data_IF_655210553000
#
_entry.id   IF_655210553000
#
_cell.length_a   1.000
_cell.length_b   1.000
_cell.length_c   1.000
_cell.angle_alpha   90.00
_cell.angle_beta   90.00
_cell.angle_gamma   90.00
#
_symmetry.space_group_name_H-M   'P 1'
#
loop_
_entity.id
_entity.type
_entity.pdbx_description
1 polymer ?
#
# COMPACT_ATOMS: atom_id res chain seq x y z
N UNK A 1 -8.05 -0.66 -63.17
CA UNK A 1 -8.04 -2.11 -62.38
C UNK A 1 -7.20 -1.78 -60.98
N UNK A 2 -5.64 -1.48 -60.94
CA UNK A 2 -4.40 -1.51 -60.33
C UNK A 2 -4.65 -0.96 -59.18
N UNK A 3 -5.76 0.23 -59.07
CA UNK A 3 -5.95 1.41 -57.78
C UNK A 3 -6.51 0.88 -56.89
N UNK A 4 -7.75 -0.29 -57.61
CA UNK A 4 -9.24 -0.22 -56.86
C UNK A 4 -7.88 -2.27 -55.85
N UNK A 5 -7.08 -2.50 -56.53
CA UNK A 5 -6.79 -4.21 -56.20
C UNK A 5 -6.04 -3.33 -54.58
N UNK A 6 -4.59 -1.76 -55.04
CA UNK A 6 -4.15 -1.79 -53.98
C UNK A 6 -4.65 -0.97 -53.15
N UNK A 7 -6.01 -0.31 -52.63
CA UNK A 7 -6.87 -0.05 -51.71
C UNK A 7 -6.95 -1.33 -50.65
N UNK A 8 -7.65 -2.03 -51.55
CA UNK A 8 -8.08 -3.70 -50.96
C UNK A 8 -6.98 -4.32 -50.24
N UNK A 9 -5.75 -3.94 -50.72
CA UNK A 9 -4.85 -5.21 -50.15
C UNK A 9 -4.42 -3.64 -49.13
N UNK A 10 -4.38 -2.44 -48.98
CA UNK A 10 -4.09 -1.81 -47.59
C UNK A 10 -4.96 -1.87 -46.61
N UNK A 11 -6.60 -1.90 -47.43
CA UNK A 11 -7.93 -2.17 -45.94
C UNK A 11 -7.22 -4.19 -45.34
N UNK A 12 -7.03 -4.71 -46.42
CA UNK A 12 -6.61 -5.94 -45.42
C UNK A 12 -5.52 -6.27 -44.57
N UNK A 13 -4.33 -5.44 -44.59
CA UNK A 13 -3.40 -5.17 -43.79
C UNK A 13 -3.60 -4.77 -42.38
N UNK A 14 -4.18 -3.73 -42.87
CA UNK A 14 -4.44 -2.69 -41.42
C UNK A 14 -5.34 -3.32 -40.85
N UNK A 15 -6.39 -4.35 -40.50
CA UNK A 15 -7.15 -4.97 -40.03
C UNK A 15 -6.59 -5.91 -39.28
N UNK A 16 -5.52 -6.55 -40.10
CA UNK A 16 -4.85 -7.72 -39.69
C UNK A 16 -3.41 -7.16 -38.82
N UNK A 17 -3.42 -5.74 -38.99
CA UNK A 17 -1.98 -4.97 -38.01
C UNK A 17 -2.97 -4.47 -36.61
N UNK A 18 -4.30 -4.50 -36.51
CA UNK A 18 -4.83 -4.24 -35.07
C UNK A 18 -5.65 -5.26 -34.64
N UNK A 19 -5.46 -6.12 -35.22
CA UNK A 19 -6.42 -7.07 -34.64
C UNK A 19 -5.92 -7.59 -32.63
N UNK A 20 -5.08 -7.60 -32.51
CA UNK A 20 -4.30 -7.44 -31.02
C UNK A 20 -5.30 -5.79 -30.41
N UNK A 21 -5.29 -5.15 -30.75
CA UNK A 21 -6.26 -4.29 -30.08
C UNK A 21 -7.62 -4.91 -29.44
N UNK A 22 -8.13 -5.65 -30.17
CA UNK A 22 -9.52 -6.29 -29.99
C UNK A 22 -9.58 -6.78 -28.87
N UNK A 23 -8.19 -7.60 -28.56
CA UNK A 23 -7.91 -8.87 -27.66
C UNK A 23 -8.62 -7.54 -26.11
N UNK A 24 -7.79 -6.31 -26.18
CA UNK A 24 -7.70 -5.30 -24.94
C UNK A 24 -9.30 -4.65 -24.97
N UNK A 25 -10.15 -5.02 -25.40
CA UNK A 25 -11.80 -4.66 -25.71
C UNK A 25 -12.15 -5.22 -24.21
N UNK A 26 -11.98 -6.35 -23.86
CA UNK A 26 -12.58 -7.02 -22.56
C UNK A 26 -11.97 -6.31 -21.01
N UNK A 27 -11.06 -6.10 -21.62
CA UNK A 27 -10.25 -5.49 -20.10
C UNK A 27 -10.66 -3.90 -19.83
N UNK A 28 -10.33 -3.54 -21.26
CA UNK A 28 -11.07 -1.97 -21.45
C UNK A 28 -12.65 -1.70 -21.20
N UNK A 29 -13.38 -2.32 -21.72
CA UNK A 29 -15.04 -2.29 -21.06
C UNK A 29 -15.03 -2.82 -19.67
N UNK A 30 -13.87 -3.62 -19.10
CA UNK A 30 -14.02 -3.69 -17.53
C UNK A 30 -13.48 -2.76 -16.97
N UNK A 31 -12.63 -2.10 -17.08
CA UNK A 31 -12.02 -0.93 -16.56
C UNK A 31 -12.99 0.20 -16.71
N UNK A 32 -13.49 0.79 -17.93
CA UNK A 32 -14.39 1.60 -17.74
C UNK A 32 -15.96 0.89 -17.30
N UNK A 33 -16.72 0.02 -16.89
CA UNK A 33 -17.38 -0.23 -16.20
C UNK A 33 -17.64 -0.30 -14.53
N UNK A 34 -15.94 -0.49 -14.13
CA UNK A 34 -15.84 -1.05 -12.77
C UNK A 34 -15.43 0.42 -12.14
N UNK A 35 -14.14 0.68 -13.04
CA UNK A 35 -13.79 2.28 -12.38
C UNK A 35 -14.09 3.39 -12.92
N UNK A 36 -14.31 3.29 -14.30
CA UNK A 36 -14.89 5.12 -14.73
C UNK A 36 -16.28 5.54 -14.81
N UNK A 37 -16.70 4.56 -14.79
CA UNK A 37 -18.49 4.65 -14.48
C UNK A 37 -18.78 5.02 -13.31
N UNK A 38 -18.23 4.17 -11.79
CA UNK A 38 -18.35 4.42 -10.47
C UNK A 38 -18.01 5.90 -10.31
N UNK A 39 -16.60 6.11 -11.09
CA UNK A 39 -16.53 7.59 -11.00
C UNK A 39 -17.34 8.87 -10.73
N UNK A 40 -18.55 8.90 -11.41
CA UNK A 40 -19.61 9.57 -12.05
C UNK A 40 -20.10 9.96 -10.27
N UNK A 41 -20.21 8.41 -9.49
CA UNK A 41 -20.97 8.89 -8.43
C UNK A 41 -19.78 9.34 -7.25
N UNK A 42 -19.24 10.48 -7.66
CA UNK A 42 -17.83 11.32 -6.64
C UNK A 42 -19.07 12.52 -6.55
N UNK A 43 -20.15 12.69 -7.33
CA UNK A 43 -20.99 13.79 -7.27
C UNK A 43 -22.05 13.92 -6.21
N UNK A 44 -21.80 12.84 -5.53
CA UNK A 44 -22.61 12.77 -4.37
C UNK A 44 -21.36 13.47 -3.27
N UNK A 45 -20.72 13.17 -3.29
CA UNK A 45 -19.84 14.60 -2.35
C UNK A 45 -20.27 15.57 -2.35
N UNK A 46 -20.51 16.39 -3.43
CA UNK A 46 -21.33 17.73 -3.44
C UNK A 46 -22.75 17.98 -2.99
N UNK A 47 -23.50 16.65 -3.20
CA UNK A 47 -24.91 16.56 -2.93
C UNK A 47 -25.40 15.78 -1.32
N UNK A 48 -26.74 16.75 -0.72
CA UNK A 48 -27.43 16.48 0.09
C UNK A 48 -28.08 14.62 -0.71
N UNK A 49 -27.54 13.58 -0.09
CA UNK A 49 -28.32 12.74 -0.72
C UNK A 49 -29.79 12.50 -0.62
N UNK A 50 -30.36 12.40 -0.76
CA UNK A 50 -32.23 12.18 -0.66
C UNK A 50 -32.36 10.77 -1.16
N UNK A 51 -32.50 9.29 -0.87
CA UNK A 51 -32.40 8.58 -1.26
C UNK A 51 -34.37 8.09 -2.16
N UNK A 52 -34.91 9.17 -2.24
CA UNK A 52 -36.48 8.70 -2.60
C UNK A 52 -36.31 9.59 -3.90
N UNK A 53 -35.34 11.04 -4.12
CA UNK A 53 -34.93 11.40 -5.30
C UNK A 53 -34.26 11.01 -6.00
N UNK A 54 -32.95 10.25 -5.37
CA UNK A 54 -32.05 8.99 -6.29
C UNK A 54 -30.42 10.70 -6.50
N UNK A 55 -29.98 9.81 -7.06
CA UNK A 55 -28.41 10.96 -7.02
C UNK A 55 -28.85 11.88 -7.95
N UNK A 56 -29.24 12.27 -8.77
CA UNK A 56 -29.20 13.16 -9.79
C UNK A 56 -30.58 14.22 -9.48
N UNK A 57 -31.63 13.74 -8.55
CA UNK A 57 -32.26 14.81 -8.06
C UNK A 57 -31.95 15.07 -7.02
N UNK A 58 -31.03 14.62 -6.33
CA UNK A 58 -30.84 15.34 -4.91
C UNK A 58 -30.47 16.57 -4.41
N UNK A 59 -30.49 17.53 -3.84
CA UNK A 59 -30.42 18.96 -3.92
C UNK A 59 -28.66 18.88 -3.30
N UNK A 60 -27.72 20.09 -4.22
CA UNK A 60 -26.87 20.26 -3.94
C UNK A 60 -26.41 20.83 -2.70
N UNK A 61 -25.20 20.95 -2.38
CA UNK A 61 -25.06 20.97 -0.75
C UNK A 61 -23.43 21.60 -0.72
N UNK A 62 -23.40 22.09 -2.12
CA UNK A 62 -21.68 22.72 -2.31
C UNK A 62 -20.62 21.84 -2.08
N UNK A 63 -20.27 22.87 -0.52
CA UNK A 63 -19.08 21.88 0.16
C UNK A 63 -19.63 21.22 1.36
N UNK A 64 -20.51 21.72 1.55
CA UNK A 64 -21.19 21.31 3.31
C UNK A 64 -20.87 20.09 4.03
N UNK A 65 -20.65 18.84 3.08
CA UNK A 65 -20.12 17.54 3.07
C UNK A 65 -18.63 17.29 3.31
N UNK A 66 -17.68 18.75 3.43
CA UNK A 66 -16.57 18.53 3.42
C UNK A 66 -16.01 19.18 4.67
N UNK A 67 -17.12 20.33 5.30
CA UNK A 67 -16.66 20.95 6.31
C UNK A 67 -16.45 20.37 7.64
N UNK A 68 -16.59 19.01 7.49
CA UNK A 68 -15.99 17.63 8.48
C UNK A 68 -14.65 17.69 8.94
N UNK A 69 -13.74 17.46 7.71
CA UNK A 69 -12.62 17.73 7.45
C UNK A 69 -11.65 19.02 8.13
N UNK A 70 -12.30 20.04 8.03
CA UNK A 70 -11.75 20.86 8.55
C UNK A 70 -12.48 21.79 10.51
N UNK A 71 -13.41 21.40 10.86
CA UNK A 71 -14.20 21.22 12.10
C UNK A 71 -13.97 20.29 13.06
N UNK A 72 -13.53 19.10 12.73
CA UNK A 72 -13.52 18.02 13.50
C UNK A 72 -12.16 18.04 14.31
N UNK A 73 -12.41 17.35 15.45
CA UNK A 73 -10.95 16.63 15.72
C UNK A 73 -10.44 15.37 15.27
N UNK A 74 -11.64 15.19 14.52
CA UNK A 74 -11.48 13.47 14.11
C UNK A 74 -10.94 13.26 13.06
N UNK A 75 -11.01 14.52 11.75
CA UNK A 75 -10.33 14.76 10.40
C UNK A 75 -8.88 14.69 10.79
N UNK A 76 -8.62 15.76 11.68
CA UNK A 76 -6.99 15.69 12.35
C UNK A 76 -6.65 14.49 11.95
N UNK A 77 -7.09 13.68 13.36
CA UNK A 77 -6.67 12.24 13.59
C UNK A 77 -6.36 11.65 12.72
N UNK A 78 -7.59 11.52 11.80
CA UNK A 78 -7.75 10.00 10.29
C UNK A 78 -6.41 10.70 9.73
N UNK A 79 -6.58 11.98 9.68
CA UNK A 79 -5.49 12.50 8.29
C UNK A 79 -4.21 12.20 8.53
N UNK A 80 -3.88 12.88 10.15
CA UNK A 80 -2.31 12.39 10.23
C UNK A 80 -1.78 10.95 10.81
N UNK A 81 -2.73 10.16 11.07
CA UNK A 81 -2.47 8.77 11.58
C UNK A 81 -2.48 7.95 10.12
N UNK A 82 -3.40 8.25 8.82
CA UNK A 82 -2.81 8.31 7.51
C UNK A 82 -1.80 8.03 7.46
N UNK A 83 -1.33 9.32 7.17
CA UNK A 83 0.20 9.97 6.64
C UNK A 83 1.05 9.18 7.67
N UNK A 84 1.25 9.58 9.03
CA UNK A 84 2.38 8.63 9.73
C UNK A 84 2.38 7.04 10.07
N UNK A 85 0.97 6.36 9.50
CA UNK A 85 1.09 4.75 9.49
C UNK A 85 1.79 5.32 8.39
N UNK A 86 1.37 5.36 6.97
CA UNK A 86 1.99 5.23 5.59
C UNK A 86 3.34 5.09 5.29
N UNK A 87 4.09 6.27 5.98
CA UNK A 87 5.34 6.84 5.66
C UNK A 87 6.21 5.68 6.57
N UNK A 88 5.62 5.54 7.84
CA UNK A 88 6.42 4.63 8.71
C UNK A 88 6.52 3.09 7.79
N UNK A 89 5.64 2.69 7.26
CA UNK A 89 5.12 1.21 6.93
C UNK A 89 5.98 1.75 5.50
N UNK A 90 6.11 2.74 4.74
CA UNK A 90 7.01 2.48 3.38
C UNK A 90 8.49 2.50 3.86
N UNK A 91 8.89 3.33 5.14
CA UNK A 91 10.11 3.17 5.29
C UNK A 91 10.82 1.92 5.31
N UNK A 92 10.38 1.52 6.86
CA UNK A 92 10.35 0.40 7.90
C UNK A 92 10.27 -1.16 6.44
N UNK A 93 9.27 -1.25 5.97
CA UNK A 93 9.30 -2.17 4.62
C UNK A 93 10.47 -1.81 3.84
N UNK A 94 11.13 -0.59 3.25
CA UNK A 94 12.04 -0.48 2.20
C UNK A 94 13.13 -1.41 3.07
N UNK A 95 13.65 -0.84 4.45
CA UNK A 95 14.64 -0.79 5.42
C UNK A 95 14.57 -2.75 5.58
N UNK A 96 13.71 -2.96 6.11
CA UNK A 96 13.39 -4.53 6.65
C UNK A 96 13.62 -5.64 4.84
N UNK A 97 13.04 -5.09 3.97
CA UNK A 97 13.20 -5.90 2.93
C UNK A 97 14.41 -5.88 2.29
N UNK A 98 15.05 -4.67 2.27
CA UNK A 98 16.09 -4.79 1.42
C UNK A 98 17.80 -5.87 2.29
N UNK A 99 17.31 -5.36 3.44
CA UNK A 99 18.17 -6.07 4.62
C UNK A 99 17.87 -7.77 4.19
N UNK A 100 16.36 -8.20 4.33
CA UNK A 100 16.11 -9.58 4.14
C UNK A 100 16.76 -9.80 2.78
N UNK A 101 16.16 -9.29 1.61
CA UNK A 101 16.68 -9.71 0.31
C UNK A 101 18.64 -9.59 0.54
N UNK A 102 19.32 -9.15 0.43
CA UNK A 102 20.45 -9.02 0.79
C UNK A 102 20.76 -10.48 1.57
N UNK A 103 20.61 -10.55 2.90
CA UNK A 103 20.65 -11.76 3.75
C UNK A 103 20.12 -12.96 3.09
N UNK A 104 19.13 -13.00 2.30
CA UNK A 104 18.67 -14.65 1.70
C UNK A 104 19.93 -14.82 0.31
N UNK A 105 20.25 -13.46 -0.15
CA UNK A 105 20.80 -13.67 -1.27
C UNK A 105 22.51 -14.41 -1.40
N UNK A 106 22.69 -13.53 -0.11
CA UNK A 106 24.18 -14.08 0.81
C UNK A 106 24.21 -15.46 1.23
N UNK A 107 22.92 -16.40 1.22
CA UNK A 107 22.79 -17.97 1.37
C UNK A 107 23.24 -18.60 -0.21
N UNK A 108 24.06 -19.60 0.46
CA UNK A 108 25.06 -20.50 -0.79
C UNK A 108 24.32 -21.78 -0.69
N UNK A 109 23.21 -22.26 -0.19
CA UNK A 109 22.67 -23.25 -0.06
C UNK A 109 21.23 -23.28 -0.81
N UNK A 110 21.00 -23.22 -2.06
CA UNK A 110 20.57 -23.41 -2.81
C UNK A 110 18.55 -23.92 -2.67
N UNK A 111 18.80 -24.64 -1.64
CA UNK A 111 17.46 -25.58 -1.30
C UNK A 111 17.24 -24.69 0.02
N UNK A 112 18.45 -24.33 1.06
CA UNK A 112 17.75 -23.59 2.02
C UNK A 112 17.01 -21.86 1.86
N UNK A 113 17.66 -21.26 0.55
CA UNK A 113 17.39 -20.03 -0.06
C UNK A 113 15.82 -20.22 -0.25
N UNK A 114 15.61 -20.94 -1.39
CA UNK A 114 14.10 -21.52 -1.40
C UNK A 114 13.10 -21.55 -0.46
N UNK A 115 13.51 -22.43 0.95
CA UNK A 115 12.83 -22.76 2.04
C UNK A 115 12.75 -21.22 3.00
N UNK A 116 13.51 -20.26 2.95
CA UNK A 116 13.52 -19.11 3.33
C UNK A 116 12.65 -17.97 2.67
N UNK A 117 12.89 -17.97 1.38
CA UNK A 117 11.73 -17.49 0.32
C UNK A 117 10.33 -17.97 0.48
N UNK A 118 10.07 -18.81 0.67
CA UNK A 118 8.74 -19.28 1.11
C UNK A 118 8.34 -19.20 2.33
N UNK A 119 9.00 -19.42 3.33
CA UNK A 119 8.57 -19.03 4.93
C UNK A 119 8.48 -17.62 5.10
N UNK A 120 9.41 -16.46 4.47
CA UNK A 120 8.90 -15.10 4.50
C UNK A 120 7.80 -14.62 3.78
N UNK A 121 7.17 -15.11 2.93
CA UNK A 121 6.01 -14.90 2.15
C UNK A 121 4.53 -15.67 2.50
N UNK A 122 4.81 -16.74 3.87
CA UNK A 122 3.85 -17.23 4.44
C UNK A 122 3.12 -16.37 5.45
N UNK A 123 3.23 -15.23 5.72
CA UNK A 123 2.47 -14.44 6.22
C UNK A 123 1.69 -13.19 5.22
N UNK A 124 2.33 -13.03 4.23
CA UNK A 124 1.74 -12.06 3.21
C UNK A 124 0.39 -13.02 2.79
N UNK A 125 -0.07 -14.39 2.42
CA UNK A 125 -0.89 -15.04 2.08
C UNK A 125 -1.86 -15.29 2.97
N UNK A 126 -1.63 -15.01 4.58
CA UNK A 126 -3.01 -15.09 5.53
C UNK A 126 -4.07 -13.74 4.78
N UNK A 127 -5.23 -14.04 5.26
CA UNK A 127 -6.33 -13.12 5.80
C UNK A 127 -6.03 -11.93 6.53
N UNK A 128 -6.50 -10.64 7.08
CA UNK A 128 -6.19 -9.89 7.23
C UNK A 128 -7.06 -10.47 9.28
N UNK A 129 -7.88 -11.07 8.59
CA UNK A 129 -8.97 -11.50 9.69
C UNK A 129 -8.00 -12.78 10.69
N UNK A 130 -7.06 -13.51 9.73
CA UNK A 130 -6.31 -14.62 10.58
C UNK A 130 -5.26 -13.55 10.99
N UNK A 131 -4.68 -12.79 10.91
CA UNK A 131 -3.53 -11.72 11.79
C UNK A 131 -4.25 -11.12 12.59
N UNK A 132 -5.59 -10.73 12.67
CA UNK A 132 -6.07 -10.03 13.86
C UNK A 132 -6.39 -11.28 14.75
N UNK A 133 -6.83 -12.14 14.79
CA UNK A 133 -7.04 -13.47 15.60
C UNK A 133 -5.48 -13.55 16.15
N UNK A 134 -4.48 -13.64 15.40
CA UNK A 134 -2.92 -14.20 15.72
C UNK A 134 -2.37 -13.12 16.84
N UNK A 135 -2.91 -11.85 16.31
CA UNK A 135 -2.09 -10.76 17.22
C UNK A 135 -3.33 -10.87 18.63
N UNK A 136 -5.19 -11.21 18.61
CA UNK A 136 -5.48 -11.15 19.81
C UNK A 136 -4.57 -12.18 20.90
N UNK A 137 -4.56 -13.15 20.07
CA UNK A 137 -4.33 -14.73 20.91
C UNK A 137 -2.67 -14.21 21.31
N UNK A 138 -2.25 -13.34 21.05
CA UNK A 138 -0.87 -12.85 21.42
C UNK A 138 -1.18 -11.58 22.93
N UNK A 139 -2.05 -10.76 22.54
CA UNK A 139 -2.32 -9.45 23.31
C UNK A 139 -3.39 -9.62 24.09
N UNK A 140 -4.62 -10.65 24.32
CA UNK A 140 -5.75 -10.77 25.21
C UNK A 140 -5.18 -10.16 26.77
N UNK A 141 -5.85 -9.64 27.02
CA UNK A 141 -5.72 -9.56 28.55
C UNK A 141 -5.79 -10.83 29.41
N UNK A 142 -6.50 -11.43 28.87
CA UNK A 142 -6.68 -12.77 29.98
C UNK A 142 -5.62 -14.21 29.68
N UNK A 143 -5.33 -14.54 28.80
CA UNK A 143 -5.37 -15.53 27.61
C UNK A 143 -3.77 -15.09 26.78
N UNK A 144 -4.10 -14.03 26.84
CA UNK A 144 -2.87 -13.43 25.77
C UNK A 144 -0.97 -13.81 26.19
N UNK A 145 -0.61 -14.76 25.50
CA UNK A 145 0.24 -15.30 25.37
C UNK A 145 2.02 -14.21 25.57
N UNK A 146 1.69 -12.91 25.74
CA UNK A 146 2.52 -11.97 26.22
C UNK A 146 2.22 -11.73 27.50
N UNK A 147 1.11 -11.42 27.84
CA UNK A 147 0.36 -11.34 29.21
C UNK A 147 0.61 -12.30 30.26
N UNK A 148 0.63 -13.24 29.60
CA UNK A 148 1.04 -14.51 30.56
C UNK A 148 2.14 -15.45 30.43
N UNK A 149 2.84 -15.19 29.77
CA UNK A 149 4.17 -15.44 29.69
C UNK A 149 5.46 -14.99 29.90
N UNK A 150 5.61 -13.81 28.50
CA UNK A 150 6.81 -12.70 28.29
C UNK A 150 6.88 -12.10 30.15
N UNK A 151 5.25 -10.98 29.84
CA UNK A 151 5.86 -9.62 31.22
C UNK A 151 5.77 -10.36 32.38
N UNK A 152 5.53 -11.70 32.78
CA UNK A 152 5.44 -11.98 34.24
C UNK A 152 7.10 -12.53 33.69
N UNK A 153 7.79 -13.09 33.11
CA UNK A 153 9.32 -13.40 32.94
C UNK A 153 10.02 -12.35 33.30
N UNK A 154 9.69 -11.05 32.94
CA UNK A 154 10.14 -9.67 32.99
C UNK A 154 9.99 -8.83 34.13
N UNK A 155 9.24 -9.15 35.21
CA UNK A 155 8.13 -8.66 36.15
C UNK A 155 7.54 -7.53 36.18
N UNK A 156 6.74 -7.51 35.11
CA UNK A 156 5.84 -6.63 34.22
C UNK A 156 4.58 -7.10 34.59
N UNK A 157 3.76 -6.01 34.94
CA UNK A 157 2.35 -6.26 35.45
C UNK A 157 1.59 -6.59 34.08
N UNK A 158 0.60 -7.30 33.71
CA UNK A 158 -0.10 -7.66 32.85
C UNK A 158 -0.58 -6.27 31.89
N UNK A 159 -0.91 -5.74 30.78
CA UNK A 159 -0.95 -4.59 30.15
C UNK A 159 -2.88 -5.02 29.36
N UNK A 160 -3.74 -4.18 29.83
CA UNK A 160 -4.92 -3.89 29.34
C UNK A 160 -4.43 -3.23 27.58
N UNK A 161 -4.31 -4.26 26.37
CA UNK A 161 -3.42 -3.98 25.36
C UNK A 161 -5.01 -3.08 24.29
N UNK A 162 -5.93 -3.87 24.11
CA UNK A 162 -7.16 -2.97 23.70
C UNK A 162 -7.41 -2.05 24.46
N UNK A 163 -7.31 -1.66 25.68
CA UNK A 163 -7.59 -0.56 26.04
C UNK A 163 -6.83 0.77 26.34
N UNK A 164 -5.11 0.72 25.61
CA UNK A 164 -4.54 1.50 25.65
C UNK A 164 -3.94 2.12 24.38
N UNK A 165 -4.29 2.86 23.92
CA UNK A 165 -3.82 3.27 22.69
C UNK A 165 -2.41 3.81 22.55
N UNK A 166 -1.28 4.18 22.75
CA UNK A 166 -0.27 4.18 23.05
C UNK A 166 0.50 3.01 22.49
N UNK A 167 0.09 2.17 22.63
CA UNK A 167 0.82 0.82 22.63
C UNK A 167 0.95 0.09 21.16
N UNK A 168 -0.45 0.52 20.02
CA UNK A 168 -1.12 0.40 18.86
C UNK A 168 -0.03 0.83 17.69
N UNK A 169 0.45 2.34 17.58
CA UNK A 169 1.31 2.39 16.63
C UNK A 169 2.62 1.10 16.52
N UNK A 170 2.95 0.95 17.61
CA UNK A 170 4.41 0.03 17.31
C UNK A 170 3.62 -1.52 17.32
N UNK A 171 2.49 -2.19 17.50
CA UNK A 171 1.62 -2.97 17.06
C UNK A 171 1.59 -3.01 15.56
N UNK A 172 0.45 -2.39 15.25
CA UNK A 172 0.41 -1.84 13.81
C UNK A 172 1.56 -2.21 12.93
N UNK A 173 2.97 -1.38 13.07
CA UNK A 173 3.93 -1.39 12.58
C UNK A 173 4.56 -2.93 12.58
N UNK A 174 4.66 -3.12 13.30
CA UNK A 174 5.33 -4.67 13.70
C UNK A 174 4.38 -5.94 12.61
N UNK A 175 3.02 -5.34 13.03
CA UNK A 175 1.49 -6.58 12.27
C UNK A 175 1.72 -6.25 10.64
N UNK A 176 2.06 -4.85 10.44
CA UNK A 176 2.40 -4.25 8.82
C UNK A 176 3.56 -5.12 8.40
N UNK A 177 4.98 -4.85 8.72
CA UNK A 177 5.97 -5.57 8.51
C UNK A 177 6.09 -6.81 8.38
N UNK A 178 5.71 -7.53 9.34
CA UNK A 178 5.41 -8.85 9.22
C UNK A 178 4.89 -9.36 8.45
N UNK A 179 3.35 -9.10 7.76
CA UNK A 179 2.35 -9.30 6.65
C UNK A 179 3.11 -9.13 5.41
N UNK A 180 3.99 -8.09 5.16
CA UNK A 180 4.15 -7.47 3.97
C UNK A 180 5.77 -7.55 3.42
N UNK A 181 6.48 -7.51 4.36
CA UNK A 181 7.86 -7.57 4.07
C UNK A 181 8.09 -8.59 3.36
N UNK A 182 7.68 -9.67 3.11
CA UNK A 182 8.34 -10.78 2.03
C UNK A 182 7.68 -10.12 0.64
N UNK A 183 7.04 -10.19 0.54
CA UNK A 183 6.60 -9.57 -0.53
C UNK A 183 7.51 -8.11 -1.56
N UNK A 184 7.27 -7.77 -1.02
CA UNK A 184 8.74 -6.43 -1.40
C UNK A 184 10.17 -6.73 -1.42
N UNK A 185 10.34 -7.80 -0.33
CA UNK A 185 11.55 -8.40 -0.22
C UNK A 185 12.09 -9.64 -1.87
N UNK A 186 10.72 -9.78 -2.38
CA UNK A 186 11.09 -10.80 -3.59
C UNK A 186 11.38 -9.83 -4.75
N UNK A 187 11.06 -8.43 -4.78
CA UNK A 187 11.35 -7.69 -5.59
C UNK A 187 12.46 -7.20 -5.58
N UNK A 188 13.46 -7.08 -4.37
CA UNK A 188 14.74 -6.56 -4.13
C UNK A 188 15.23 -7.88 -4.44
N UNK A 189 15.15 -9.05 -4.46
CA UNK A 189 15.86 -10.57 -4.57
C UNK A 189 15.86 -10.59 -6.12
N UNK A 190 14.74 -10.19 -6.98
CA UNK A 190 14.78 -10.01 -8.31
C UNK A 190 15.84 -9.12 -9.09
N UNK A 191 16.12 -8.08 -8.31
CA UNK A 191 17.10 -7.14 -8.92
C UNK A 191 18.23 -7.25 -8.53
N UNK A 192 18.61 -7.81 -7.47
CA UNK A 192 19.91 -8.53 -6.55
C UNK A 192 20.81 -9.68 -7.63
N UNK A 193 19.71 -10.44 -8.22
CA UNK A 193 20.22 -11.56 -8.96
C UNK A 193 20.51 -11.07 -10.37
N UNK A 194 20.19 -9.69 -10.73
CA UNK A 194 20.12 -9.41 -11.79
C UNK A 194 21.82 -8.31 -12.20
N UNK A 195 22.47 -8.18 -10.83
CA UNK A 195 23.94 -7.43 -10.43
C UNK A 195 24.81 -8.24 -11.21
N UNK A 196 25.51 -8.31 -12.47
CA UNK A 196 26.86 -8.68 -12.96
C UNK A 196 27.97 -9.53 -12.08
N UNK A 197 27.84 -10.96 -11.78
CA UNK A 197 28.68 -11.06 -10.74
C UNK A 197 30.20 -11.01 -10.79
N UNK A 198 31.06 -10.16 -12.02
CA UNK A 198 32.04 -9.97 -12.44
C UNK A 198 32.32 -8.57 -11.06
N UNK A 199 31.47 -7.44 -10.48
CA UNK A 199 31.77 -6.01 -9.88
C UNK A 199 31.96 -6.87 -8.65
N UNK A 200 31.27 -8.09 -7.97
CA UNK A 200 31.64 -8.93 -6.88
C UNK A 200 33.06 -9.07 -6.70
N UNK A 201 33.36 -10.25 -7.99
CA UNK A 201 34.75 -10.80 -8.26
C UNK A 201 35.78 -9.57 -8.13
N UNK A 202 35.58 -8.43 -9.23
CA UNK A 202 36.32 -7.43 -8.72
C UNK A 202 36.93 -6.79 -7.54
N UNK A 203 36.04 -6.59 -7.19
CA UNK A 203 35.91 -5.96 -5.82
C UNK A 203 36.71 -7.04 -4.48
N UNK A 204 36.24 -8.58 -5.13
CA UNK A 204 36.88 -9.46 -3.70
C UNK A 204 38.96 -9.54 -3.96
N UNK A 205 38.85 -9.55 -5.53
CA UNK A 205 40.63 -8.95 -5.82
C UNK A 205 41.18 -8.22 -5.61
N UNK A 206 40.17 -6.58 -5.01
CA UNK A 206 40.91 -5.65 -4.94
C UNK A 206 40.87 -5.65 -3.21
N UNK A 207 40.43 -6.82 -2.32
CA UNK A 207 40.47 -7.06 -1.34
C UNK A 207 39.25 -6.51 -0.19
N UNK A 208 38.03 -6.60 -1.08
CA UNK A 208 36.67 -5.55 -0.40
C UNK A 208 36.29 -6.57 0.53
N UNK A 209 36.04 -5.77 1.58
CA UNK A 209 35.21 -6.10 3.32
C UNK A 209 33.83 -6.81 2.36
N UNK A 210 33.01 -7.75 2.86
CA UNK A 210 31.60 -8.16 2.40
C UNK A 210 30.75 -6.43 2.94
N UNK A 211 31.38 -5.70 3.89
CA UNK A 211 30.52 -4.28 4.03
C UNK A 211 30.44 -3.51 3.07
N UNK A 212 31.78 -3.54 2.46
CA UNK A 212 31.87 -2.58 0.80
C UNK A 212 31.42 -3.23 -0.27
N UNK A 213 31.06 -4.14 -0.44
CA UNK A 213 30.40 -5.19 -1.28
C UNK A 213 29.05 -4.41 -1.31
N UNK A 214 28.37 -4.76 -0.05
CA UNK A 214 26.73 -3.90 0.19
C UNK A 214 26.90 -2.90 -0.23
N UNK A 215 27.42 -1.97 0.51
CA UNK A 215 27.27 -0.60 1.00
C UNK A 215 28.20 0.40 -0.84
N UNK A 216 28.56 -0.22 -1.32
CA UNK A 216 29.71 0.19 -2.98
C UNK A 216 29.00 -0.15 -4.13
N UNK A 217 28.10 -1.59 -3.84
CA UNK A 217 28.59 -1.87 -5.30
C UNK A 217 26.61 -2.52 -5.41
N UNK A 218 26.22 -3.40 -4.10
CA UNK A 218 25.03 -3.93 -3.99
C UNK A 218 23.80 -2.66 -3.89
N UNK A 219 23.89 -1.83 -2.81
CA UNK A 219 22.94 -0.92 -2.25
C UNK A 219 22.65 -0.07 -3.66
N UNK A 220 23.94 0.71 -4.44
CA UNK A 220 23.59 1.55 -5.26
C UNK A 220 23.57 0.97 -6.45
N UNK A 221 23.26 0.05 -6.90
CA UNK A 221 22.54 -1.25 -7.52
C UNK A 221 21.51 -1.21 -7.47
N UNK A 222 20.19 -1.12 -6.27
CA UNK A 222 19.23 -1.47 -5.76
C UNK A 222 18.74 -0.02 -5.97
N UNK A 223 19.26 0.95 -6.37
CA UNK A 223 18.87 2.46 -6.52
C UNK A 223 17.34 3.03 -7.72
N UNK A 224 17.62 2.37 -8.55
CA UNK A 224 16.57 2.62 -9.79
C UNK A 224 15.35 1.53 -8.91
N UNK A 225 15.17 0.86 -8.70
CA UNK A 225 14.51 -0.49 -7.89
C UNK A 225 13.73 0.37 -6.83
N UNK A 226 14.31 0.85 -5.60
CA UNK A 226 14.33 1.30 -4.46
C UNK A 226 13.49 2.89 -5.04
N UNK A 227 13.88 3.76 -5.76
CA UNK A 227 13.04 4.55 -6.56
C UNK A 227 11.60 4.64 -7.24
N UNK A 228 11.39 3.28 -7.48
CA UNK A 228 10.31 2.69 -8.39
C UNK A 228 9.30 2.46 -7.79
N UNK A 229 9.96 1.33 -6.30
CA UNK A 229 8.66 0.96 -5.35
C UNK A 229 8.30 2.11 -4.43
N UNK A 230 9.43 3.24 -4.12
CA UNK A 230 9.19 4.51 -3.11
C UNK A 230 8.30 5.52 -3.89
N UNK A 231 8.09 5.42 -5.04
CA UNK A 231 6.92 6.39 -5.67
C UNK A 231 5.58 5.25 -6.11
N UNK A 232 5.50 4.52 -6.14
CA UNK A 232 4.78 3.76 -6.22
C UNK A 232 4.14 3.24 -4.57
N UNK A 233 4.56 3.57 -3.82
CA UNK A 233 3.80 3.32 -2.33
C UNK A 233 3.66 5.12 -2.05
N UNK A 234 4.21 5.98 -2.64
CA UNK A 234 3.89 7.21 -1.94
C UNK A 234 2.39 7.62 -2.95
N UNK A 235 2.24 6.87 -4.18
CA UNK A 235 1.34 7.17 -4.97
C UNK A 235 -0.42 6.16 -4.33
N UNK A 236 0.18 5.77 -2.66
CA UNK A 236 -1.00 5.14 -1.79
C UNK A 236 -1.05 5.58 -1.09
N UNK A 237 -0.01 7.03 -0.59
CA UNK A 237 0.28 7.66 0.76
C UNK A 237 -0.93 7.59 1.53
N UNK A 238 -1.94 8.13 1.12
CA UNK A 238 -3.16 8.68 1.39
C UNK A 238 -4.30 7.35 1.71
N UNK A 239 -3.87 6.36 1.28
CA UNK A 239 -4.48 4.92 1.19
C UNK A 239 -3.96 3.92 2.24
N UNK A 240 -5.15 3.36 3.24
CA UNK A 240 -5.01 2.26 4.22
C UNK A 240 -5.05 1.37 3.96
N UNK A 241 -4.26 0.05 4.39
CA UNK A 241 -4.98 -0.81 4.46
C UNK A 241 -5.97 -1.43 5.90
N UNK A 242 -7.16 -1.23 5.17
CA UNK A 242 -8.78 -1.34 5.63
C UNK A 242 -8.83 -2.30 6.70
N UNK A 243 -8.18 -3.61 6.12
CA UNK A 243 -8.19 -5.03 6.82
C UNK A 243 -7.12 -4.57 8.31
N UNK A 244 -5.96 -4.32 8.23
CA UNK A 244 -5.17 -4.14 8.80
C UNK A 244 -6.06 -3.27 10.41
N UNK A 245 -6.12 -1.86 10.03
CA UNK A 245 -6.88 -0.76 10.87
C UNK A 245 -8.10 -1.14 11.55
N UNK A 246 -9.09 -1.71 10.52
CA UNK A 246 -10.47 -2.52 10.91
C UNK A 246 -10.12 -3.74 12.00
N UNK A 247 -9.74 -4.86 11.34
CA UNK A 247 -9.53 -5.77 12.19
C UNK A 247 -8.36 -6.18 13.15
N UNK A 248 -7.48 -5.75 12.97
CA UNK A 248 -6.32 -5.79 14.19
C UNK A 248 -6.87 -5.25 15.56
N UNK A 249 -7.40 -4.47 15.26
CA UNK A 249 -7.70 -3.44 16.63
C UNK A 249 -9.60 -3.83 17.05
N UNK A 250 -9.70 -4.67 16.42
CA UNK A 250 -11.21 -5.30 16.47
C UNK A 250 -12.44 -4.11 16.42
N UNK A 251 -12.17 -2.94 15.68
CA UNK A 251 -12.84 -1.99 15.37
C UNK A 251 -13.57 -0.96 17.00
N UNK A 252 -12.09 -1.35 17.70
CA UNK A 252 -12.24 -0.93 19.35
C UNK A 252 -12.52 0.95 19.18
N UNK A 253 -13.85 1.04 19.77
CA UNK A 253 -13.61 2.94 19.79
C UNK A 253 -12.69 3.78 20.69
N UNK A 254 -12.47 2.76 21.82
CA UNK A 254 -10.85 3.00 22.80
C UNK A 254 -9.77 2.93 21.98
N UNK A 255 -9.31 3.06 20.76
CA UNK A 255 -8.37 2.64 20.02
C UNK A 255 -8.43 3.93 19.40
N UNK A 256 -9.14 4.20 18.82
CA UNK A 256 -9.73 5.17 17.61
C UNK A 256 -8.69 6.37 17.80
N UNK A 257 -7.95 7.36 18.61
CA UNK A 257 -6.94 8.19 18.86
C UNK A 257 -5.82 7.33 18.17
N UNK A 258 -5.21 6.45 17.83
CA UNK A 258 -4.27 6.11 17.54
C UNK A 258 -4.71 4.94 16.49
N UNK A 259 -5.08 4.47 15.86
CA UNK A 259 -6.21 3.42 15.05
C UNK A 259 -6.87 3.99 14.06
N UNK A 260 -7.15 4.96 13.88
CA UNK A 260 -8.84 5.74 12.85
C UNK A 260 -7.71 6.37 12.38
N UNK A 261 -8.39 5.80 10.61
CA UNK A 261 -7.44 5.68 9.14
C UNK A 261 -8.44 6.46 8.41
N UNK A 262 -8.51 7.44 7.42
CA UNK A 262 -9.18 7.71 6.60
C UNK A 262 -10.13 6.49 5.63
N UNK A 263 -9.66 5.80 5.45
CA UNK A 263 -10.64 4.87 4.96
C UNK A 263 -11.40 4.00 6.30
N UNK A 264 -10.73 3.67 7.17
CA UNK A 264 -11.81 3.53 8.40
C UNK A 264 -12.96 3.71 9.02
N UNK A 265 -12.65 5.56 8.38
CA UNK A 265 -13.43 6.58 9.10
C UNK A 265 -14.61 6.65 7.96
N UNK A 266 -14.03 6.34 5.99
CA UNK A 266 -15.39 6.34 5.25
C UNK A 266 -15.90 5.15 5.09
N UNK A 267 -15.61 4.04 5.76
CA UNK A 267 -16.25 2.61 6.33
C UNK A 267 -17.53 3.16 6.91
N UNK A 268 -17.36 3.17 8.45
CA UNK A 268 -17.89 3.75 9.43
C UNK A 268 -19.04 4.38 9.15
N UNK A 269 -18.68 5.71 8.52
CA UNK A 269 -19.24 6.99 8.40
C UNK A 269 -20.55 6.47 7.01
N UNK A 270 -20.21 5.58 6.36
CA UNK A 270 -20.90 4.52 5.36
C UNK A 270 -22.25 3.72 5.66
N UNK A 271 -21.68 2.94 6.53
CA UNK A 271 -22.03 1.46 7.13
C UNK A 271 -22.75 1.59 8.03
N UNK A 272 -21.81 2.42 9.66
CA UNK A 272 -22.28 2.87 10.44
C UNK A 272 -23.04 3.88 10.80
N UNK A 273 -23.22 5.16 10.10
CA UNK A 273 -24.35 5.99 10.19
C UNK A 273 -24.98 6.37 9.26
N UNK A 274 -24.95 5.40 7.99
CA UNK A 274 -25.68 5.49 6.81
C UNK A 274 -25.29 7.05 5.76
N UNK A 275 -23.97 7.85 6.27
CA UNK A 275 -24.11 9.03 5.83
C UNK A 275 -23.06 9.12 4.61
N UNK A 276 -23.77 8.69 3.60
CA UNK A 276 -22.97 8.39 1.78
C UNK A 276 -22.55 9.49 1.18
N UNK A 277 -23.08 10.40 1.50
CA UNK A 277 -22.69 11.98 1.33
C UNK A 277 -21.04 12.53 2.12
N UNK A 278 -21.17 12.15 3.51
CA UNK A 278 -19.78 12.15 3.87
C UNK A 278 -18.82 11.61 3.48
N UNK A 279 -19.59 10.44 3.59
CA UNK A 279 -18.27 8.89 2.70
C UNK A 279 -17.42 9.39 1.98
N UNK A 280 -18.57 9.89 0.68
CA UNK A 280 -18.26 10.32 -0.52
C UNK A 280 -17.23 11.82 -0.53
N UNK A 281 -17.11 12.41 0.87
CA UNK A 281 -16.43 13.18 0.43
C UNK A 281 -14.90 13.59 1.31
N UNK A 282 -15.45 12.50 2.13
CA UNK A 282 -14.05 11.72 2.67
C UNK A 282 -13.07 11.14 1.22
N UNK A 283 -14.04 10.56 0.39
CA UNK A 283 -13.21 9.71 -0.45
C UNK A 283 -12.48 10.74 -1.72
N UNK A 284 -13.27 11.54 -2.24
CA UNK A 284 -13.12 12.52 -3.21
C UNK A 284 -11.60 13.60 -1.90
N UNK A 285 -11.46 13.70 -1.08
CA UNK A 285 -10.32 14.29 -0.10
C UNK A 285 -9.30 13.46 -0.47
N UNK A 286 -9.55 12.61 0.47
CA UNK A 286 -8.52 11.25 -0.16
C UNK A 286 -7.85 11.34 -1.31
N UNK A 287 -7.90 10.90 -2.57
CA UNK A 287 -8.28 10.84 -3.97
C UNK A 287 -7.49 12.32 -4.21
N UNK A 288 -8.37 13.65 -4.06
CA UNK A 288 -7.62 14.48 -4.55
C UNK A 288 -6.27 15.06 -3.70
N UNK A 289 -6.07 14.56 -2.38
CA UNK A 289 -4.78 15.21 -1.76
C UNK A 289 -3.94 14.02 -2.10
N UNK A 290 -3.93 12.71 -2.58
CA UNK A 290 -3.16 11.38 -2.88
C UNK A 290 -3.03 11.76 -4.22
N UNK A 291 -3.54 12.34 -5.31
CA UNK A 291 -2.79 13.06 -6.85
C UNK A 291 -2.12 14.20 -6.80
N UNK A 292 -2.42 14.96 -6.01
CA UNK A 292 -1.07 16.15 -5.48
C UNK A 292 0.23 15.63 -5.20
N UNK A 293 0.34 14.77 -4.09
CA UNK A 293 1.52 13.86 -3.61
C UNK A 293 2.10 13.39 -4.57
N UNK A 294 1.51 12.67 -5.26
CA UNK A 294 1.80 11.71 -6.24
C UNK A 294 2.28 12.64 -7.43
N UNK A 295 1.63 14.01 -7.77
CA UNK A 295 2.31 14.85 -9.01
C UNK A 295 4.04 15.44 -8.19
N UNK A 296 3.37 15.80 -6.73
CA UNK A 296 4.82 16.47 -6.43
C UNK A 296 5.75 15.42 -6.05
N UNK A 297 5.68 14.21 -5.76
CA UNK A 297 6.26 13.35 -5.91
C UNK A 297 7.52 13.02 -7.25
N UNK A 298 6.72 12.90 -7.97
CA UNK A 298 7.38 12.54 -9.71
C UNK A 298 7.82 14.21 -9.75
N UNK A 299 7.26 15.34 -9.63
CA UNK A 299 8.35 16.00 -9.98
C UNK A 299 9.66 16.60 -9.30
N UNK A 300 9.69 16.01 -8.05
CA UNK A 300 10.70 16.14 -7.41
C UNK A 300 11.50 14.78 -7.84
N UNK A 301 10.91 13.57 -8.07
CA UNK A 301 11.94 12.84 -8.58
C UNK A 301 12.87 13.30 -10.20
N UNK A 302 11.56 13.86 -10.73
CA UNK A 302 11.87 14.18 -12.03
C UNK A 302 12.82 15.28 -12.37
N UNK A 303 13.50 16.02 -11.32
CA UNK A 303 14.09 17.16 -11.18
C UNK A 303 15.93 16.55 -10.62
N UNK A 304 15.66 15.62 -9.75
CA UNK A 304 16.97 14.43 -9.76
C UNK A 304 17.38 13.34 -9.96
N UNK A 305 16.30 13.11 -11.33
CA UNK A 305 17.02 12.02 -12.09
C UNK A 305 15.69 11.66 -12.97
N UNK A 306 15.91 12.38 -14.10
CA UNK A 306 14.43 12.07 -15.27
C UNK A 306 14.32 10.56 -16.07
N UNK A 307 15.17 9.94 -15.97
CA UNK A 307 14.76 8.40 -15.99
C UNK A 307 14.52 7.54 -15.26
N UNK A 308 14.36 8.21 -13.51
CA UNK A 308 13.31 7.38 -12.64
C UNK A 308 12.16 8.00 -12.07
N UNK A 309 11.42 9.03 -13.37
CA UNK A 309 10.61 9.39 -13.38
C UNK A 309 9.39 8.34 -13.71
N UNK A 310 8.10 8.68 -13.38
CA UNK A 310 7.16 7.83 -13.76
C UNK A 310 6.48 8.10 -14.67
N UNK A 311 6.57 9.49 -14.89
CA UNK A 311 5.69 10.24 -16.45
C UNK A 311 6.59 11.75 -16.45
#
# INVERSE_FOLDING_TARGET
MKKAEVKKEKKKNVLKEYWPLYLMIPALLYLLINNYIPMAGMVIAFKKLNFAKGIWASPWAGLDNFKFLFSSKDAWIITRNTLLYNVAFILINMVVGIAIAILITEVRNTKLKKVYQSAILLPFLMSMVILSYIVYALLSAENGLVNNSILPFFHIDPIQWYQKPKYWPAILIIANCWKGVGYGCLIYIASLIGIDPSFYEAARLDGASKWQEITKITLPSLVPTIITLLLLSIGRIFYSDFGLFYQVPMNSGVLFPTTNVIDTYVYRALIEQGNISMSSAAGVYQSLVGFCVVMLSNWIVRKVDKDQALF
#
